data_IF_214976047393
#
_entry.id   IF_214976047393
#
_cell.length_a   1.000
_cell.length_b   1.000
_cell.length_c   1.000
_cell.angle_alpha   90.00
_cell.angle_beta   90.00
_cell.angle_gamma   90.00
#
_symmetry.space_group_name_H-M   'P 1'
#
loop_
_entity.id
_entity.type
_entity.pdbx_description
1 polymer ?
#
# COMPACT_ATOMS: atom_id res chain seq x y z
N UNK A 1 -12.76 1.24 25.20
CA UNK A 1 -13.45 0.69 25.04
C UNK A 1 -12.33 -0.98 24.86
N UNK A 2 -12.01 -1.63 25.96
CA UNK A 2 -10.94 -2.48 25.46
C UNK A 2 -11.62 -3.65 24.22
N UNK A 3 -9.97 -3.66 23.48
CA UNK A 3 -10.05 -4.24 21.95
C UNK A 3 -10.63 -5.96 22.46
N UNK A 4 -11.26 -6.36 21.85
CA UNK A 4 -11.95 -7.77 22.33
C UNK A 4 -10.70 -8.85 21.42
N UNK A 5 -10.08 -9.17 22.40
CA UNK A 5 -8.97 -10.08 21.62
C UNK A 5 -9.39 -11.76 22.02
N UNK A 6 -8.71 -12.33 21.51
CA UNK A 6 -8.74 -14.30 21.66
C UNK A 6 -7.27 -14.74 20.99
N UNK A 7 -7.04 -15.69 22.17
CA UNK A 7 -5.72 -16.78 22.10
C UNK A 7 -5.75 -17.66 20.82
N UNK A 8 -4.41 -17.75 20.31
CA UNK A 8 -3.92 -18.29 19.33
C UNK A 8 -2.64 -19.21 19.82
N UNK A 9 -3.09 -20.44 19.35
CA UNK A 9 -1.74 -20.87 19.70
C UNK A 9 -0.84 -21.07 18.33
N UNK A 10 0.12 -20.78 18.41
CA UNK A 10 1.29 -20.58 17.30
C UNK A 10 2.56 -21.26 17.50
N UNK A 11 3.40 -22.67 16.87
CA UNK A 11 4.30 -22.52 17.22
C UNK A 11 5.22 -21.61 16.18
N UNK A 12 6.21 -21.42 17.29
CA UNK A 12 7.63 -20.88 17.02
C UNK A 12 8.82 -21.58 16.93
N UNK A 13 9.70 -21.18 16.17
CA UNK A 13 10.96 -22.25 15.45
C UNK A 13 11.52 -21.03 17.07
N UNK A 14 12.82 -22.18 17.57
CA UNK A 14 12.98 -22.28 18.73
C UNK A 14 14.16 -20.54 18.41
N UNK A 15 14.62 -20.82 17.55
CA UNK A 15 15.91 -19.69 16.93
C UNK A 15 15.22 -18.17 16.72
N UNK A 16 13.97 -18.28 16.43
CA UNK A 16 13.12 -17.06 16.11
C UNK A 16 12.94 -16.43 17.88
N UNK A 17 12.29 -17.63 18.62
CA UNK A 17 12.44 -16.97 19.76
C UNK A 17 13.37 -16.81 20.81
N UNK A 18 14.51 -17.01 20.55
CA UNK A 18 16.05 -16.47 21.05
C UNK A 18 16.11 -15.45 20.91
N UNK A 19 16.10 -14.52 19.75
CA UNK A 19 16.33 -13.43 18.41
C UNK A 19 15.17 -12.84 19.22
N UNK A 20 13.72 -12.76 19.45
CA UNK A 20 13.11 -12.11 20.00
C UNK A 20 13.02 -11.87 20.96
N UNK A 21 13.74 -12.82 22.15
CA UNK A 21 13.96 -12.36 23.46
C UNK A 21 14.90 -11.74 23.86
N UNK A 22 15.78 -11.42 22.56
CA UNK A 22 17.08 -10.78 22.72
C UNK A 22 17.04 -9.19 22.17
N UNK A 23 16.32 -9.26 21.81
CA UNK A 23 15.70 -7.81 20.87
C UNK A 23 14.44 -7.34 21.24
N UNK A 24 13.94 -7.65 22.00
CA UNK A 24 12.50 -7.48 22.49
C UNK A 24 12.38 -7.57 24.06
N UNK A 25 11.81 -6.94 24.63
CA UNK A 25 11.48 -7.22 25.95
C UNK A 25 10.24 -7.72 26.60
N UNK A 26 10.48 -8.95 27.54
CA UNK A 26 8.92 -9.49 28.10
C UNK A 26 8.23 -8.63 28.00
N UNK A 27 7.40 -8.87 27.83
CA UNK A 27 5.75 -8.04 27.90
C UNK A 27 5.73 -7.67 26.66
N UNK A 28 6.02 -6.94 25.78
CA UNK A 28 6.01 -6.25 24.07
C UNK A 28 6.29 -7.28 23.28
N UNK A 29 6.45 -8.46 23.13
CA UNK A 29 6.67 -9.66 22.57
C UNK A 29 5.28 -9.52 21.05
N UNK A 30 4.43 -9.81 22.23
CA UNK A 30 2.69 -9.42 21.94
C UNK A 30 2.55 -8.51 21.10
N UNK A 31 2.71 -7.39 21.13
CA UNK A 31 2.72 -6.21 20.41
C UNK A 31 3.76 -6.17 19.00
N UNK A 32 4.71 -6.83 18.97
CA UNK A 32 5.67 -6.81 18.12
C UNK A 32 5.24 -8.23 16.89
N UNK A 33 5.19 -8.90 17.42
CA UNK A 33 4.34 -10.38 16.41
C UNK A 33 2.73 -9.74 16.20
N UNK A 34 1.96 -8.90 16.35
CA UNK A 34 0.78 -8.20 16.23
C UNK A 34 0.97 -7.44 15.15
N UNK A 35 1.92 -6.17 15.38
CA UNK A 35 2.43 -5.17 14.82
C UNK A 35 2.93 -6.03 13.10
N UNK A 36 3.90 -6.82 13.58
CA UNK A 36 4.15 -7.58 11.98
C UNK A 36 3.51 -8.63 11.38
N UNK A 37 2.61 -8.65 12.05
CA UNK A 37 1.15 -9.46 11.31
C UNK A 37 0.11 -8.85 10.26
N UNK A 38 -0.09 -7.51 11.11
CA UNK A 38 -0.41 -6.11 10.79
C UNK A 38 -0.31 -5.70 9.23
N UNK A 39 1.46 -5.77 9.05
CA UNK A 39 2.20 -5.50 7.72
C UNK A 39 2.09 -6.23 7.22
N UNK A 40 2.16 -7.56 7.47
CA UNK A 40 2.49 -8.89 6.26
C UNK A 40 1.06 -8.87 6.03
N UNK A 41 -0.34 -9.27 6.67
CA UNK A 41 -1.28 -9.22 5.86
C UNK A 41 -1.78 -8.01 5.12
N UNK A 42 -1.37 -6.73 5.19
CA UNK A 42 -1.73 -5.45 4.47
C UNK A 42 -0.47 -5.63 3.32
N UNK A 43 0.81 -5.94 3.40
CA UNK A 43 1.28 -6.32 1.93
C UNK A 43 0.39 -7.16 1.21
N UNK A 44 -0.23 -8.60 1.78
CA UNK A 44 -0.82 -9.61 1.42
C UNK A 44 -2.44 -9.34 0.61
N UNK A 45 -3.02 -8.21 1.13
CA UNK A 45 -4.09 -7.35 0.91
C UNK A 45 -3.81 -6.57 -0.62
N UNK A 46 -2.62 -5.76 -0.17
CA UNK A 46 -2.09 -5.16 -1.78
C UNK A 46 -2.18 -6.13 -2.60
N UNK A 47 -1.12 -6.81 -2.30
CA UNK A 47 -1.09 -7.80 -3.55
C UNK A 47 -2.22 -8.76 -4.67
N UNK A 48 -3.25 -9.04 -3.27
CA UNK A 48 -4.70 -9.58 -3.71
C UNK A 48 -5.12 -8.70 -4.36
N UNK A 49 -5.33 -7.22 -4.15
CA UNK A 49 -5.88 -5.57 -4.72
C UNK A 49 -4.92 -6.13 -6.12
N UNK A 50 -3.76 -5.66 -6.52
CA UNK A 50 -2.95 -6.16 -7.79
C UNK A 50 -3.70 -6.84 -8.95
N UNK A 51 -3.32 -8.19 -8.44
CA UNK A 51 -4.40 -9.03 -8.96
C UNK A 51 -5.29 -9.33 -9.20
N UNK A 52 -6.36 -8.93 -9.02
CA UNK A 52 -7.83 -8.75 -9.04
C UNK A 52 -7.85 -7.38 -9.88
N UNK A 53 -7.21 -5.95 -9.37
CA UNK A 53 -6.88 -5.13 -10.64
C UNK A 53 -6.60 -5.22 -11.64
N UNK A 54 -5.80 -6.69 -11.86
CA UNK A 54 -4.94 -6.94 -12.88
C UNK A 54 -5.79 -6.89 -14.41
N UNK A 55 -5.64 -6.07 -15.38
CA UNK A 55 -6.88 -6.65 -16.66
C UNK A 55 -8.31 -5.12 -16.42
N UNK A 56 -8.21 -4.30 -14.98
CA UNK A 56 -9.32 -3.17 -15.31
C UNK A 56 -9.31 -2.60 -16.32
N UNK A 57 -7.28 -2.09 -16.56
CA UNK A 57 -7.70 -0.52 -17.53
C UNK A 57 -8.07 -1.79 -18.88
N UNK A 58 -8.31 -1.94 -19.39
CA UNK A 58 -8.96 -2.67 -20.46
C UNK A 58 -9.23 -0.83 -21.76
N UNK A 59 -8.10 -1.71 -22.89
CA UNK A 59 -8.09 -0.32 -23.88
C UNK A 59 -9.43 -0.60 -24.66
N UNK A 60 -11.01 -0.83 -23.93
CA UNK A 60 -11.77 -0.86 -24.72
C UNK A 60 -12.55 0.63 -23.10
N UNK A 61 -12.25 0.07 -21.84
CA UNK A 61 -12.61 1.22 -21.25
C UNK A 61 -11.59 2.26 -20.74
N UNK A 62 -10.70 1.61 -21.30
CA UNK A 62 -9.55 3.02 -21.41
C UNK A 62 -8.66 3.35 -22.02
N UNK A 63 -9.12 3.81 -23.55
CA UNK A 63 -8.35 4.21 -24.54
C UNK A 63 -6.81 4.30 -24.25
N UNK A 64 -6.48 5.44 -23.55
CA UNK A 64 -5.47 6.00 -22.71
C UNK A 64 -4.53 5.30 -22.35
N UNK A 65 -4.76 3.72 -22.23
CA UNK A 65 -3.78 3.25 -21.68
C UNK A 65 -3.50 2.24 -22.94
N UNK A 66 -4.41 1.93 -24.09
CA UNK A 66 -4.28 1.14 -25.33
C UNK A 66 -2.97 0.57 -25.74
N UNK A 67 -1.80 1.93 -25.53
CA UNK A 67 -0.41 1.80 -26.30
C UNK A 67 0.65 3.00 -26.11
N UNK A 68 2.16 2.79 -26.18
CA UNK A 68 2.69 3.51 -25.47
C UNK A 68 2.66 4.86 -25.48
N UNK A 69 2.42 5.50 -27.28
CA UNK A 69 2.19 6.87 -27.68
C UNK A 69 0.73 7.13 -27.23
N UNK A 70 -0.42 6.62 -26.50
CA UNK A 70 -1.30 7.22 -25.71
C UNK A 70 -1.34 7.34 -24.30
N UNK A 71 -0.41 6.52 -23.81
CA UNK A 71 -0.27 6.69 -22.42
C UNK A 71 0.67 8.02 -22.34
N UNK A 72 1.87 8.12 -23.01
CA UNK A 72 2.16 9.21 -22.96
C UNK A 72 1.97 10.26 -23.68
N UNK A 73 1.40 10.57 -24.18
CA UNK A 73 0.06 11.66 -24.65
C UNK A 73 -0.79 12.02 -23.48
N UNK A 74 -1.35 10.73 -22.97
CA UNK A 74 -2.29 11.11 -21.81
C UNK A 74 -1.70 11.56 -20.69
N UNK A 75 -0.63 11.27 -20.38
CA UNK A 75 0.68 11.71 -19.14
C UNK A 75 0.98 13.50 -19.62
N UNK A 76 1.52 13.81 -20.69
CA UNK A 76 1.77 15.21 -20.82
C UNK A 76 0.67 15.60 -20.80
N UNK A 77 -0.47 15.56 -21.61
CA UNK A 77 -2.13 16.31 -21.16
C UNK A 77 -2.00 16.64 -19.05
N UNK A 78 -2.03 15.48 -18.77
CA UNK A 78 -2.19 15.70 -17.31
C UNK A 78 -0.88 16.83 -16.97
N UNK A 79 0.13 16.99 -17.05
CA UNK A 79 1.08 17.34 -16.79
C UNK A 79 0.73 18.98 -16.85
N UNK A 80 0.24 19.20 -18.77
CA UNK A 80 -0.25 20.73 -18.59
C UNK A 80 -1.10 21.26 -18.20
N UNK A 81 -2.50 20.36 -18.08
CA UNK A 81 -3.59 20.65 -16.95
C UNK A 81 -2.95 20.77 -15.21
N UNK A 82 -1.80 20.10 -14.97
CA UNK A 82 -1.83 20.72 -13.46
C UNK A 82 -0.63 22.15 -13.48
N UNK A 83 -0.01 22.06 -14.36
CA UNK A 83 1.06 23.61 -14.47
C UNK A 83 -0.14 24.75 -14.56
N UNK A 84 -1.00 24.13 -15.66
CA UNK A 84 -2.46 25.88 -15.69
C UNK A 84 -3.40 25.98 -14.55
N UNK A 85 -3.08 24.83 -13.86
CA UNK A 85 -3.80 24.89 -12.43
C UNK A 85 -2.81 25.68 -11.43
N UNK A 86 -1.71 25.27 -11.56
CA UNK A 86 -0.99 26.25 -10.44
C UNK A 86 -0.44 27.49 -11.29
N UNK A 87 -0.53 27.47 -12.31
CA UNK A 87 -0.22 29.27 -12.83
C UNK A 87 -1.71 30.02 -12.83
N UNK A 88 -3.20 28.85 -12.63
CA UNK A 88 -4.47 30.00 -12.64
C UNK A 88 -4.34 30.53 -10.69
N UNK A 89 -3.82 29.55 -10.43
CA UNK A 89 -3.84 29.79 -8.63
C UNK A 89 -2.66 30.91 -8.02
N UNK A 90 -1.43 30.98 -8.74
CA UNK A 90 -0.57 32.02 -8.68
C UNK A 90 -1.30 33.56 -9.21
N UNK A 91 -2.33 33.13 -10.20
CA UNK A 91 -2.71 34.63 -10.71
C UNK A 91 -3.77 35.15 -9.50
N UNK A 92 -4.56 34.04 -9.13
CA UNK A 92 -5.45 34.44 -8.24
C UNK A 92 -5.15 35.14 -6.46
N UNK A 93 -3.89 34.73 -6.13
CA UNK A 93 -3.39 35.23 -5.36
C UNK A 93 -2.53 36.48 -5.04
N UNK A 94 -2.74 37.53 -6.03
CA UNK A 94 -1.97 38.72 -6.67
C UNK A 94 -2.76 39.66 -6.62
#
# INVERSE_FOLDING_TARGET
MAEKTRLKAIRFPEHLIRELNKHVRRGKQSDFIIRATEEALLRLKQAKALKECAGIFSPDEYPEFKDRESIEAWVRNLRREAEERLARWSRNEG
#
